data_IF_799029031757
#
_entry.id   IF_799029031757
#
_cell.length_a   1.000
_cell.length_b   1.000
_cell.length_c   1.000
_cell.angle_alpha   90.00
_cell.angle_beta   90.00
_cell.angle_gamma   90.00
#
_symmetry.space_group_name_H-M   'P 1'
#
loop_
_entity.id
_entity.type
_entity.pdbx_description
1 polymer ?
#
# COMPACT_ATOMS: atom_id res chain seq x y z
N UNK A 1 -25.98 -46.11 -49.78
CA UNK A 1 -24.42 -45.51 -49.80
C UNK A 1 -25.12 -44.39 -49.07
N UNK A 2 -24.55 -44.31 -47.21
CA UNK A 2 -25.47 -43.43 -46.08
C UNK A 2 -24.52 -42.08 -45.96
N UNK A 3 -25.03 -41.32 -46.17
CA UNK A 3 -24.56 -39.68 -45.06
C UNK A 3 -23.67 -39.54 -44.05
N UNK A 4 -22.49 -39.15 -44.02
CA UNK A 4 -22.31 -39.03 -42.38
C UNK A 4 -22.80 -38.66 -41.43
N UNK A 5 -23.30 -39.08 -40.16
CA UNK A 5 -23.79 -38.44 -39.51
C UNK A 5 -22.32 -37.52 -38.38
N UNK A 6 -22.60 -36.29 -38.60
CA UNK A 6 -21.82 -35.89 -37.45
C UNK A 6 -22.31 -35.57 -35.91
N UNK A 7 -21.71 -36.46 -35.44
CA UNK A 7 -21.31 -36.48 -33.69
C UNK A 7 -20.83 -35.34 -33.29
N UNK A 8 -21.66 -34.48 -32.89
CA UNK A 8 -21.02 -32.67 -31.98
C UNK A 8 -20.85 -33.41 -30.51
N UNK A 9 -19.70 -33.94 -29.70
CA UNK A 9 -19.67 -34.45 -28.73
C UNK A 9 -20.07 -32.97 -27.73
N UNK A 10 -20.95 -33.73 -26.79
CA UNK A 10 -21.39 -33.01 -25.45
C UNK A 10 -20.20 -32.85 -24.87
N UNK A 11 -20.03 -31.68 -24.31
CA UNK A 11 -19.11 -31.53 -23.43
C UNK A 11 -19.75 -31.72 -22.14
N UNK A 12 -19.27 -32.81 -20.82
CA UNK A 12 -20.05 -33.06 -19.85
C UNK A 12 -19.97 -31.97 -18.71
N UNK A 13 -20.73 -31.53 -18.24
CA UNK A 13 -21.33 -30.70 -16.76
C UNK A 13 -19.33 -30.29 -15.87
N UNK A 14 -18.86 -31.34 -16.06
CA UNK A 14 -17.52 -31.01 -15.18
C UNK A 14 -16.48 -30.43 -15.92
N UNK A 15 -16.15 -30.88 -17.36
CA UNK A 15 -15.60 -29.94 -18.12
C UNK A 15 -15.76 -28.53 -18.27
N UNK A 16 -17.28 -28.16 -18.48
CA UNK A 16 -17.61 -26.88 -18.56
C UNK A 16 -17.57 -25.97 -17.17
N UNK A 17 -17.41 -26.58 -16.19
CA UNK A 17 -17.31 -26.03 -14.55
C UNK A 17 -15.22 -25.73 -14.84
N UNK A 18 -14.75 -26.95 -15.08
CA UNK A 18 -13.10 -26.79 -15.38
C UNK A 18 -13.16 -25.51 -15.86
N UNK A 19 -13.31 -25.46 -17.01
CA UNK A 19 -13.13 -24.31 -18.74
C UNK A 19 -13.59 -23.28 -17.14
N UNK A 20 -14.66 -23.01 -16.37
CA UNK A 20 -14.99 -21.80 -16.16
C UNK A 20 -14.31 -21.29 -15.00
N UNK A 21 -13.47 -22.60 -14.25
CA UNK A 21 -12.68 -22.03 -12.98
C UNK A 21 -11.06 -22.10 -13.79
N UNK A 22 -10.99 -22.29 -14.88
CA UNK A 22 -9.08 -22.05 -15.33
C UNK A 22 -9.43 -20.55 -15.99
N UNK A 23 -10.66 -19.69 -16.27
CA UNK A 23 -10.52 -18.41 -16.64
C UNK A 23 -10.22 -17.13 -16.05
N UNK A 24 -8.74 -16.92 -16.15
CA UNK A 24 -8.53 -15.77 -15.07
C UNK A 24 -9.50 -14.27 -15.37
N UNK A 25 -9.36 -13.98 -14.50
CA UNK A 25 -10.51 -12.76 -14.28
C UNK A 25 -9.70 -11.37 -15.33
N UNK A 26 -10.11 -11.38 -16.31
CA UNK A 26 -10.00 -10.12 -17.17
C UNK A 26 -10.20 -8.67 -17.06
N UNK A 27 -11.21 -8.69 -16.23
CA UNK A 27 -12.29 -7.28 -16.16
C UNK A 27 -11.28 -6.49 -14.51
N UNK A 28 -10.45 -6.08 -14.75
CA UNK A 28 -9.48 -5.33 -13.90
C UNK A 28 -10.73 -4.08 -14.11
N UNK A 29 -11.27 -3.04 -13.17
CA UNK A 29 -10.91 -1.83 -13.00
C UNK A 29 -9.79 -1.17 -12.63
N UNK A 30 -8.85 -0.45 -13.91
CA UNK A 30 -7.96 0.35 -13.23
C UNK A 30 -8.46 1.93 -13.91
N UNK A 31 -8.20 2.57 -12.81
CA UNK A 31 -8.55 3.98 -12.93
C UNK A 31 -7.68 4.28 -13.12
N UNK A 32 -6.52 5.27 -14.21
CA UNK A 32 -5.39 6.04 -13.91
C UNK A 32 -5.83 7.60 -13.73
N UNK A 33 -5.21 7.71 -11.90
CA UNK A 33 -5.60 8.55 -11.47
C UNK A 33 -4.06 9.87 -11.71
N UNK A 34 -4.08 10.68 -12.23
CA UNK A 34 -3.20 12.01 -11.60
C UNK A 34 -3.12 11.67 -10.33
N UNK A 35 -1.90 11.51 -9.34
CA UNK A 35 -1.43 11.53 -7.98
C UNK A 35 -0.54 12.50 -8.42
N UNK A 36 -0.52 13.33 -7.23
CA UNK A 36 0.35 14.34 -6.43
C UNK A 36 0.90 14.18 -5.21
N UNK A 37 2.13 13.50 -5.66
CA UNK A 37 2.84 12.52 -4.19
C UNK A 37 3.82 13.07 -3.59
N UNK A 38 4.22 13.44 -2.41
CA UNK A 38 5.48 13.92 -2.03
C UNK A 38 6.72 13.28 -2.43
N UNK A 39 7.72 13.78 -2.52
CA UNK A 39 9.18 12.96 -2.57
C UNK A 39 9.62 12.10 -1.48
N UNK A 40 9.88 11.33 -1.20
CA UNK A 40 10.38 10.38 -0.25
C UNK A 40 11.21 10.71 0.42
N UNK A 41 11.02 10.80 2.24
CA UNK A 41 11.39 11.47 3.25
C UNK A 41 10.58 12.15 4.08
N UNK A 42 10.94 11.82 5.09
CA UNK A 42 10.72 12.03 6.64
C UNK A 42 11.68 13.04 6.90
N UNK A 43 11.30 14.98 6.88
CA UNK A 43 11.73 16.11 7.33
C UNK A 43 10.74 17.23 7.81
N UNK A 44 10.95 18.20 7.87
CA UNK A 44 10.34 19.58 8.45
C UNK A 44 9.55 19.85 7.51
N UNK A 45 10.34 19.77 5.89
CA UNK A 45 10.02 20.43 5.10
C UNK A 45 8.54 20.18 4.14
N UNK A 46 8.66 18.14 4.43
CA UNK A 46 7.66 17.70 3.74
C UNK A 46 6.35 17.55 5.10
N UNK A 47 6.89 17.50 6.23
CA UNK A 47 5.80 17.98 7.29
C UNK A 47 5.18 19.28 7.22
N UNK A 48 5.58 20.58 6.88
CA UNK A 48 5.36 22.00 6.06
C UNK A 48 4.58 21.74 5.25
N UNK A 49 4.92 21.03 4.19
CA UNK A 49 4.25 20.88 2.88
C UNK A 49 2.51 20.04 2.90
N UNK A 50 2.92 18.87 3.59
CA UNK A 50 1.60 18.60 3.89
C UNK A 50 0.62 19.27 5.44
N UNK A 51 0.99 19.90 5.76
CA UNK A 51 0.07 21.00 6.13
C UNK A 51 -0.33 22.08 5.46
N UNK A 52 0.08 22.17 4.90
CA UNK A 52 -0.40 23.22 3.82
C UNK A 52 -0.99 22.69 2.73
N UNK A 53 -0.65 21.45 2.52
CA UNK A 53 -1.82 21.16 1.50
C UNK A 53 -2.86 20.72 2.25
N UNK A 54 -3.24 20.27 3.66
CA UNK A 54 -4.28 19.85 4.24
C UNK A 54 -5.14 21.18 4.76
N UNK A 55 -4.52 22.24 4.48
CA UNK A 55 -4.90 23.59 5.09
C UNK A 55 -4.72 23.87 6.90
N UNK A 56 -4.43 23.12 7.19
CA UNK A 56 -3.99 23.20 8.34
C UNK A 56 -3.60 24.38 9.56
N UNK A 57 -4.83 24.54 10.37
CA UNK A 57 -3.89 26.06 11.48
C UNK A 57 -2.01 25.23 11.74
N UNK A 58 -2.05 26.77 12.25
CA UNK A 58 -0.27 27.29 12.70
C UNK A 58 0.02 26.07 13.76
N UNK A 59 -1.07 26.31 14.60
CA UNK A 59 -0.79 25.48 15.97
C UNK A 59 -0.39 24.09 15.81
N UNK A 60 -1.07 23.67 14.67
CA UNK A 60 -1.04 21.81 14.53
C UNK A 60 0.38 21.62 14.03
N UNK A 61 0.89 22.65 13.01
CA UNK A 61 1.94 22.80 12.01
C UNK A 61 3.01 22.90 13.43
N UNK A 62 2.64 23.43 14.48
CA UNK A 62 3.98 23.32 15.43
C UNK A 62 4.08 21.94 16.53
N UNK A 63 2.87 21.34 16.36
CA UNK A 63 3.00 20.29 17.23
C UNK A 63 3.19 19.16 16.31
N UNK A 64 3.24 18.74 15.21
CA UNK A 64 3.50 17.99 14.03
C UNK A 64 5.03 18.28 13.88
N UNK A 65 6.11 19.57 13.92
CA UNK A 65 7.42 19.74 14.15
C UNK A 65 7.79 19.48 14.96
N UNK A 66 7.24 20.12 16.75
CA UNK A 66 7.57 19.30 17.87
C UNK A 66 7.57 17.94 17.87
N UNK A 67 6.73 17.08 17.72
CA UNK A 67 6.50 15.63 17.59
C UNK A 67 7.74 15.01 16.70
N UNK A 68 7.90 15.57 15.46
CA UNK A 68 9.06 14.98 14.41
C UNK A 68 10.58 15.22 15.25
N UNK A 69 10.00 16.28 15.93
CA UNK A 69 11.80 16.71 16.82
C UNK A 69 11.87 15.52 17.78
N UNK A 70 10.80 15.98 18.84
CA UNK A 70 10.96 14.44 19.97
C UNK A 70 11.02 12.94 19.32
N UNK A 71 10.41 12.24 18.18
CA UNK A 71 10.70 11.27 17.57
C UNK A 71 12.08 11.06 17.45
N UNK A 72 12.71 12.01 16.71
CA UNK A 72 14.36 12.00 16.46
C UNK A 72 15.13 11.87 17.37
N UNK A 73 14.78 12.02 18.87
CA UNK A 73 15.77 11.76 20.21
C UNK A 73 15.26 10.31 20.80
N UNK A 74 14.42 9.85 20.46
CA UNK A 74 13.57 8.29 20.64
C UNK A 74 14.39 6.99 20.07
N UNK A 75 15.04 6.24 20.76
CA UNK A 75 15.27 4.81 20.31
C UNK A 75 13.86 4.04 20.10
N UNK A 76 13.97 3.33 18.88
CA UNK A 76 13.28 2.10 18.21
C UNK A 76 13.22 1.02 19.93
N UNK A 77 12.40 0.76 20.39
CA UNK A 77 11.99 -0.08 21.47
C UNK A 77 12.62 -1.21 20.98
N UNK A 78 12.46 -1.53 20.02
CA UNK A 78 12.56 -3.36 19.66
C UNK A 78 14.16 -3.27 19.23
N UNK A 79 15.42 -2.29 19.27
CA UNK A 79 16.47 -2.23 19.05
C UNK A 79 17.28 -2.12 20.95
N UNK A 80 16.46 -1.82 21.77
CA UNK A 80 16.73 -2.01 22.88
C UNK A 80 17.44 -3.39 23.18
N UNK A 81 17.40 -3.50 24.49
CA UNK A 81 18.42 -4.76 25.46
C UNK A 81 16.85 -5.94 25.22
N UNK A 82 17.54 -6.70 25.12
CA UNK A 82 16.33 -7.57 25.55
C UNK A 82 15.66 -7.79 27.35
N UNK A 83 16.30 -7.45 28.05
CA UNK A 83 15.85 -7.24 29.45
C UNK A 83 15.05 -5.99 29.35
N UNK A 84 14.95 -4.98 28.65
CA UNK A 84 14.07 -3.92 29.09
C UNK A 84 13.30 -4.05 27.66
N UNK A 85 13.55 -4.63 26.64
CA UNK A 85 12.49 -4.26 25.24
C UNK A 85 11.07 -5.36 25.99
N UNK A 86 9.89 -4.35 25.61
CA UNK A 86 8.65 -4.72 26.18
C UNK A 86 7.56 -5.24 24.99
N UNK A 87 8.26 -5.12 23.66
CA UNK A 87 7.69 -5.69 22.89
C UNK A 87 8.31 -6.70 22.06
N UNK A 88 7.83 -7.93 22.05
CA UNK A 88 8.43 -9.23 21.47
C UNK A 88 7.53 -9.33 19.69
N UNK A 89 7.99 -8.17 19.29
CA UNK A 89 7.79 -8.01 17.83
C UNK A 89 9.52 -8.17 16.94
N UNK A 90 9.80 -8.43 15.92
CA UNK A 90 10.92 -9.08 14.94
C UNK A 90 10.02 -8.21 14.06
N UNK A 91 11.13 -7.07 13.35
CA UNK A 91 10.66 -6.55 11.72
C UNK A 91 12.16 -6.10 11.07
N UNK A 92 11.95 -6.20 9.91
CA UNK A 92 13.46 -5.63 9.28
C UNK A 92 13.67 -3.87 9.44
N UNK A 93 14.45 -3.45 9.51
CA UNK A 93 14.73 -2.01 10.11
C UNK A 93 14.00 -1.26 8.98
N UNK A 94 13.56 -0.54 9.01
CA UNK A 94 12.72 0.48 8.54
C UNK A 94 13.38 1.76 8.23
N UNK A 95 13.66 2.19 6.53
CA UNK A 95 13.69 3.05 6.23
C UNK A 95 12.80 3.95 5.96
N UNK A 96 13.09 4.98 6.77
CA UNK A 96 11.32 5.82 7.34
C UNK A 96 11.94 7.06 6.04
N UNK A 97 13.04 7.25 4.88
CA UNK A 97 13.54 7.93 3.94
C UNK A 97 13.25 7.73 2.77
N UNK A 98 12.86 6.19 2.76
CA UNK A 98 12.62 5.62 1.75
C UNK A 98 10.83 5.64 1.64
N UNK A 99 9.91 6.32 2.20
CA UNK A 99 8.55 6.35 2.67
C UNK A 99 7.98 7.66 1.92
N UNK A 100 6.93 7.68 1.08
CA UNK A 100 6.40 9.00 1.11
C UNK A 100 5.24 9.21 1.83
N UNK A 101 5.43 9.72 2.64
CA UNK A 101 4.56 10.21 3.32
C UNK A 101 2.96 11.43 2.98
N UNK A 102 2.80 11.37 2.17
CA UNK A 102 1.76 12.59 0.87
C UNK A 102 1.70 11.74 -0.51
N UNK A 103 0.49 11.56 -0.65
CA UNK A 103 -0.35 11.02 -1.79
C UNK A 103 -1.63 11.66 -1.86
N UNK A 104 -1.84 12.26 -3.00
CA UNK A 104 -3.07 12.64 -2.91
C UNK A 104 -3.79 12.45 -4.63
N UNK A 105 -5.30 12.22 -4.96
CA UNK A 105 -5.62 11.98 -6.25
C UNK A 105 -5.54 13.63 -6.87
N UNK A 106 -5.42 14.47 -7.80
CA UNK A 106 -5.64 15.39 -8.43
C UNK A 106 -7.11 15.53 -8.69
#
# INVERSE_FOLDING_TARGET
MPEPSSQAASLSDTEVLEEFAQREYKEGFVTDVEMDSAPPGLNEETIAFISAKKQEPEWLLEWRLKAYRQWLTMEDPTAQKASQRWAMVQYPEIDYQAISYFSAPK
#
